data_IF_755853130360
#
_entry.id   IF_755853130360
#
_cell.length_a   1.000
_cell.length_b   1.000
_cell.length_c   1.000
_cell.angle_alpha   90.00
_cell.angle_beta   90.00
_cell.angle_gamma   90.00
#
_symmetry.space_group_name_H-M   'P 1'
#
loop_
_entity.id
_entity.type
_entity.pdbx_description
1 polymer ?
#
# COMPACT_ATOMS: atom_id res chain seq x y z
N UNK A 1 -2.24 -20.85 5.29
CA UNK A 1 -1.37 -20.51 3.72
C UNK A 1 -0.10 -20.37 4.21
N UNK A 2 0.86 -19.97 3.38
CA UNK A 2 2.64 -19.87 4.16
C UNK A 2 2.32 -18.59 3.66
N UNK A 3 2.31 -17.65 4.85
CA UNK A 3 2.89 -15.95 4.59
C UNK A 3 3.76 -15.64 4.42
N UNK A 4 3.93 -15.14 2.94
CA UNK A 4 4.44 -14.53 1.75
C UNK A 4 5.70 -13.63 2.98
N UNK A 5 7.09 -14.03 2.94
CA UNK A 5 7.85 -13.08 4.41
C UNK A 5 8.35 -12.23 3.40
N UNK A 6 8.95 -11.25 3.68
CA UNK A 6 9.43 -9.72 2.90
C UNK A 6 10.58 -10.34 2.12
N UNK A 7 11.17 -11.44 2.28
CA UNK A 7 12.74 -12.41 1.86
C UNK A 7 11.78 -12.93 0.35
N UNK A 8 10.66 -13.21 0.53
CA UNK A 8 10.21 -13.52 -0.81
C UNK A 8 9.54 -12.23 -1.71
N UNK A 9 9.15 -10.86 -1.00
CA UNK A 9 9.06 -9.97 -2.17
C UNK A 9 10.61 -9.12 -2.39
N UNK A 10 11.21 -9.68 -1.84
CA UNK A 10 12.74 -9.27 -2.25
C UNK A 10 13.79 -10.22 -3.82
N UNK A 11 12.84 -11.15 -3.53
CA UNK A 11 13.15 -12.09 -4.47
C UNK A 11 12.45 -11.96 -6.02
N UNK A 12 10.97 -11.14 -5.74
CA UNK A 12 10.29 -11.14 -6.81
C UNK A 12 10.80 -9.53 -7.39
N UNK A 13 11.75 -8.40 -6.92
CA UNK A 13 11.74 -7.43 -7.11
C UNK A 13 13.16 -7.44 -7.10
N UNK A 14 13.69 -6.87 -8.39
CA UNK A 14 15.81 -6.45 -8.62
C UNK A 14 15.77 -5.03 -7.77
N UNK A 15 16.76 -5.12 -7.26
CA UNK A 15 17.29 -3.37 -6.51
C UNK A 15 16.86 -2.37 -7.55
N UNK A 16 17.14 -2.53 -8.97
CA UNK A 16 16.60 -1.41 -10.07
C UNK A 16 15.46 -1.55 -9.75
N UNK A 17 14.86 -2.57 -10.40
CA UNK A 17 12.60 -1.94 -10.29
C UNK A 17 12.52 -1.32 -8.64
N UNK A 18 12.98 -1.76 -8.08
CA UNK A 18 13.09 -1.15 -6.21
C UNK A 18 13.03 0.47 -6.23
N UNK A 19 14.16 0.62 -6.68
CA UNK A 19 14.36 2.16 -6.97
C UNK A 19 13.81 2.58 -8.04
N UNK A 20 13.49 2.26 -9.36
CA UNK A 20 12.95 2.97 -10.19
C UNK A 20 11.58 2.95 -9.33
N UNK A 21 10.61 1.66 -8.80
CA UNK A 21 9.26 2.15 -8.23
C UNK A 21 9.08 3.08 -7.32
N UNK A 22 10.28 3.31 -6.54
CA UNK A 22 10.56 4.22 -5.50
C UNK A 22 10.33 5.53 -6.15
N UNK A 23 11.44 5.83 -6.95
CA UNK A 23 11.30 7.49 -7.37
C UNK A 23 9.83 7.66 -8.60
N UNK A 24 9.01 6.15 -8.87
CA UNK A 24 7.79 6.64 -9.63
C UNK A 24 6.88 7.33 -8.88
N UNK A 25 6.87 6.19 -7.36
CA UNK A 25 6.00 6.70 -6.21
C UNK A 25 6.31 7.90 -5.85
N UNK A 26 7.52 8.49 -5.52
CA UNK A 26 7.72 9.75 -5.52
C UNK A 26 6.93 10.77 -6.06
N UNK A 27 7.66 10.63 -7.50
CA UNK A 27 7.03 11.60 -8.12
C UNK A 27 5.39 11.63 -8.52
N UNK A 28 4.63 10.63 -8.03
CA UNK A 28 2.97 10.67 -8.17
C UNK A 28 2.59 11.61 -7.10
N UNK A 29 3.40 10.63 -5.66
CA UNK A 29 2.48 11.71 -4.41
C UNK A 29 3.25 13.40 -4.65
N UNK A 30 4.66 13.62 -5.65
CA UNK A 30 4.48 15.36 -5.65
C UNK A 30 3.79 15.79 -6.22
N UNK A 31 2.98 14.91 -7.50
CA UNK A 31 2.75 15.48 -8.65
C UNK A 31 1.23 15.61 -8.44
N UNK A 32 0.66 14.88 -7.50
CA UNK A 32 -0.41 14.69 -6.76
C UNK A 32 -1.76 16.01 -6.72
N UNK A 33 -0.40 17.13 -6.68
CA UNK A 33 -1.29 18.55 -6.17
C UNK A 33 -1.11 18.63 -7.56
N UNK A 34 -0.94 18.96 -8.95
CA UNK A 34 -0.97 19.56 -9.82
C UNK A 34 -1.56 18.81 -10.99
N UNK A 35 -1.70 17.76 -11.32
CA UNK A 35 -2.38 17.03 -12.23
C UNK A 35 -2.84 15.50 -12.17
N UNK A 36 -4.07 15.21 -12.28
CA UNK A 36 -4.51 13.79 -11.92
C UNK A 36 -4.97 12.84 -12.50
N UNK A 37 -4.73 12.83 -14.06
CA UNK A 37 -4.37 12.48 -15.48
C UNK A 37 -3.26 11.37 -16.36
N UNK A 38 -2.33 11.99 -15.83
CA UNK A 38 -1.19 11.26 -16.56
C UNK A 38 -0.53 10.30 -15.60
N UNK A 39 -0.73 10.65 -14.33
CA UNK A 39 -0.41 9.79 -12.89
C UNK A 39 -0.63 8.06 -12.81
N UNK A 40 -2.16 8.61 -13.28
CA UNK A 40 -2.90 7.50 -12.99
C UNK A 40 -1.97 6.11 -14.37
N UNK A 41 -1.00 6.40 -15.37
CA UNK A 41 -0.77 5.42 -15.79
C UNK A 41 0.56 5.08 -15.36
N UNK A 42 0.98 5.52 -14.13
CA UNK A 42 2.80 5.48 -14.02
C UNK A 42 2.24 4.30 -12.73
N UNK A 43 1.34 4.37 -11.97
CA UNK A 43 1.29 3.35 -10.71
C UNK A 43 0.85 2.16 -11.17
N UNK A 44 0.10 1.96 -12.50
CA UNK A 44 -1.08 0.64 -13.23
C UNK A 44 0.02 0.21 -13.37
N UNK A 45 1.21 0.79 -13.82
CA UNK A 45 2.63 -0.50 -14.44
C UNK A 45 2.97 -1.28 -12.96
N UNK A 46 2.87 -0.75 -11.75
CA UNK A 46 3.74 -0.96 -10.51
C UNK A 46 2.78 -1.69 -9.71
N UNK A 47 1.55 -1.69 -10.14
CA UNK A 47 0.70 -2.02 -8.41
C UNK A 47 -0.64 -2.92 -9.28
N UNK A 48 -1.28 -4.18 -8.93
CA UNK A 48 -2.30 -4.86 -9.69
C UNK A 48 -3.52 -3.35 -8.85
N UNK A 49 -4.94 -3.84 -9.63
CA UNK A 49 -5.71 -2.91 -9.97
C UNK A 49 -6.38 -3.36 -8.27
N UNK A 50 -5.75 -3.68 -7.33
CA UNK A 50 -5.98 -4.46 -5.48
C UNK A 50 -4.93 -2.86 -4.84
N UNK A 51 -4.04 -3.22 -4.87
CA UNK A 51 -3.21 -1.83 -4.43
C UNK A 51 -3.32 -0.98 -4.53
N UNK A 52 -3.94 -0.30 -6.08
CA UNK A 52 -4.32 0.68 -6.45
C UNK A 52 -5.43 1.07 -5.31
N UNK A 53 -6.64 0.54 -5.92
CA UNK A 53 -8.16 0.76 -4.56
C UNK A 53 -7.47 0.92 -3.60
N UNK A 54 -6.79 -0.08 -2.60
CA UNK A 54 -5.98 0.93 -1.19
C UNK A 54 -5.74 1.84 -1.18
N UNK A 55 -4.30 2.41 -2.34
CA UNK A 55 -4.18 4.02 -1.93
C UNK A 55 -4.93 4.68 -2.44
N UNK A 56 -5.97 4.72 -3.05
CA UNK A 56 -7.16 5.91 -2.71
C UNK A 56 -7.78 6.05 -2.11
N UNK A 57 -8.39 4.50 -1.36
CA UNK A 57 -9.13 4.45 0.19
C UNK A 57 -8.04 5.58 0.90
N UNK A 58 -6.54 4.76 1.63
CA UNK A 58 -5.96 5.75 1.94
C UNK A 58 -5.26 6.66 2.02
N UNK A 59 -5.70 7.77 1.02
CA UNK A 59 -5.54 8.81 0.59
C UNK A 59 -6.91 9.87 1.14
N UNK A 60 -8.41 9.46 0.88
CA UNK A 60 -9.22 9.50 1.45
C UNK A 60 -9.18 9.32 3.07
N UNK A 61 -8.66 8.70 3.67
CA UNK A 61 -8.53 8.21 5.08
C UNK A 61 -7.63 8.39 5.98
N UNK A 62 -7.51 9.06 7.09
CA UNK A 62 -6.16 9.50 8.04
C UNK A 62 -5.31 8.22 8.42
N UNK A 63 -6.20 6.92 8.35
CA UNK A 63 -5.66 5.70 9.08
C UNK A 63 -7.09 4.56 8.78
N UNK A 64 -6.58 3.83 8.50
CA UNK A 64 -7.60 1.94 8.55
C UNK A 64 -6.51 0.88 8.65
N UNK A 65 -7.77 -0.19 8.77
CA UNK A 65 -7.37 -1.07 9.77
C UNK A 65 -7.49 -2.61 8.46
N UNK A 66 -7.14 -3.72 8.68
CA UNK A 66 -6.92 -4.42 7.38
C UNK A 66 -8.98 -4.67 7.43
N UNK A 67 -9.50 -4.90 8.27
CA UNK A 67 -11.19 -5.18 8.38
C UNK A 67 -11.73 -4.47 7.68
N UNK A 68 -11.67 -3.25 8.10
CA UNK A 68 -12.59 -1.89 7.38
C UNK A 68 -12.14 -2.32 5.71
N UNK A 69 -10.75 -1.70 5.42
CA UNK A 69 -10.49 -2.25 3.76
C UNK A 69 -11.32 -3.13 3.35
N UNK A 70 -11.26 -4.51 4.16
CA UNK A 70 -11.58 -5.54 3.41
C UNK A 70 -13.03 -5.57 3.01
N UNK A 71 -13.91 -5.00 4.29
CA UNK A 71 -15.07 -4.63 4.08
C UNK A 71 -15.81 -3.67 2.57
N UNK A 72 -14.41 -2.62 2.73
CA UNK A 72 -14.71 -1.24 1.98
C UNK A 72 -14.65 -2.11 0.44
N UNK A 73 -13.72 -2.73 0.10
CA UNK A 73 -13.31 -3.05 -0.95
C UNK A 73 -13.89 -4.48 -1.45
N UNK A 74 -14.98 -5.28 -0.55
CA UNK A 74 -15.47 -6.51 -0.54
C UNK A 74 -14.38 -7.54 -0.96
N UNK A 75 -13.53 -7.76 -0.11
CA UNK A 75 -11.99 -8.71 -0.31
C UNK A 75 -12.14 -9.16 0.89
N UNK A 76 -11.25 -10.90 0.88
CA UNK A 76 -10.84 -11.43 2.11
C UNK A 76 -9.70 -10.19 2.28
N UNK A 77 -9.64 -10.68 3.95
CA UNK A 77 -8.81 -9.81 4.87
C UNK A 77 -7.35 -10.12 4.39
N UNK A 78 -6.98 -11.87 3.78
CA UNK A 78 -5.28 -11.90 3.40
C UNK A 78 -5.30 -10.79 2.43
N UNK A 79 -5.97 -11.31 1.52
CA UNK A 79 -5.87 -10.48 0.03
C UNK A 79 -5.37 -9.02 0.11
N UNK A 80 -6.09 -8.42 1.34
CA UNK A 80 -5.43 -6.88 1.76
C UNK A 80 -4.77 -6.73 2.33
N UNK A 81 -4.25 -7.65 3.57
CA UNK A 81 -3.18 -7.70 4.35
C UNK A 81 -1.86 -8.14 3.41
N UNK A 82 -1.64 -8.75 2.49
CA UNK A 82 -0.68 -8.74 1.29
C UNK A 82 -0.57 -7.79 0.31
N UNK A 83 -1.41 -7.08 -0.28
CA UNK A 83 -1.67 -6.07 -0.99
C UNK A 83 -0.80 -4.52 -0.10
N UNK A 84 -1.13 -4.93 1.29
CA UNK A 84 -0.86 -3.67 2.21
C UNK A 84 0.50 -3.40 2.88
N UNK A 85 0.83 -5.22 2.65
CA UNK A 85 2.10 -5.27 2.63
C UNK A 85 3.43 -4.77 1.65
N UNK A 86 2.41 -4.95 0.75
CA UNK A 86 3.63 -4.39 -0.80
C UNK A 86 3.71 -2.71 -0.43
N UNK A 87 2.76 -2.66 -0.24
CA UNK A 87 2.07 -1.25 0.08
C UNK A 87 3.46 -0.39 1.08
N UNK A 88 3.24 -1.20 1.89
CA UNK A 88 4.44 -1.05 3.27
C UNK A 88 6.09 -1.66 2.78
N UNK A 89 6.21 -2.34 1.46
CA UNK A 89 7.47 -2.63 1.38
C UNK A 89 8.12 -1.51 0.45
N UNK A 90 7.42 -0.97 -0.37
CA UNK A 90 8.06 0.40 -1.33
C UNK A 90 7.86 1.47 -0.51
N UNK A 91 7.53 1.64 0.74
CA UNK A 91 7.14 2.77 1.52
C UNK A 91 5.75 4.08 1.36
N UNK A 92 5.05 3.36 0.49
CA UNK A 92 3.53 3.85 0.62
C UNK A 92 3.17 4.52 1.64
N UNK A 93 2.75 2.83 2.14
CA UNK A 93 2.14 2.72 3.62
C UNK A 93 3.12 2.65 4.85
N UNK A 94 3.05 3.44 6.26
CA UNK A 94 3.67 2.78 7.23
C UNK A 94 2.41 2.16 8.39
N UNK A 95 2.80 1.34 9.06
CA UNK A 95 2.25 0.38 10.23
C UNK A 95 3.00 0.92 11.48
N UNK A 96 1.57 0.80 12.45
CA UNK A 96 1.99 0.53 13.56
C UNK A 96 0.94 -0.64 14.04
N UNK A 97 1.14 -0.91 15.66
CA UNK A 97 0.15 -1.38 16.53
C UNK A 97 -0.39 -0.37 17.23
N UNK A 98 -1.91 -0.73 17.27
CA UNK A 98 -2.82 -0.06 17.72
C UNK A 98 -3.80 -0.78 18.64
N UNK A 99 -3.73 -0.47 20.55
CA UNK A 99 -4.67 -1.12 21.46
C UNK A 99 -6.16 -0.34 20.69
N UNK A 100 -7.04 -1.39 20.39
CA UNK A 100 -8.07 -1.18 20.17
C UNK A 100 -8.80 -2.56 21.35
N UNK A 101 -9.41 -1.92 22.38
CA UNK A 101 -10.05 -2.56 23.47
C UNK A 101 -8.97 -3.20 24.34
N UNK A 102 -9.05 -4.56 24.12
CA UNK A 102 -8.57 -6.18 24.88
C UNK A 102 -6.97 -6.20 23.87
N UNK A 103 -7.38 -5.90 22.34
CA UNK A 103 -6.58 -6.74 21.33
C UNK A 103 -5.87 -5.69 20.74
N UNK A 104 -4.60 -5.65 20.33
CA UNK A 104 -3.45 -5.25 20.05
C UNK A 104 -3.77 -5.28 17.79
N UNK A 105 -4.46 -4.37 16.94
CA UNK A 105 -4.57 -4.08 15.97
C UNK A 105 -3.35 -3.46 15.11
N UNK A 106 -3.18 -3.72 13.71
CA UNK A 106 -2.53 -3.06 13.22
C UNK A 106 -3.06 -2.29 11.93
N UNK A 107 -2.96 -0.65 12.36
CA UNK A 107 -3.28 0.35 11.81
C UNK A 107 -2.25 0.92 10.53
N UNK A 108 -2.57 1.02 9.15
CA UNK A 108 -1.90 1.56 8.60
C UNK A 108 -2.42 3.04 8.20
N UNK A 109 -1.24 3.91 7.84
CA UNK A 109 -1.37 5.13 7.12
C UNK A 109 -0.54 5.37 5.89
N UNK A 110 -0.87 6.88 5.02
CA UNK A 110 0.03 6.82 4.10
C UNK A 110 1.32 7.82 4.79
N UNK A 111 2.37 7.12 3.76
CA UNK A 111 3.60 7.80 4.42
C UNK A 111 3.89 8.64 2.83
N UNK A 112 3.64 10.26 3.21
CA UNK A 112 3.96 11.10 2.43
C UNK A 112 5.23 11.44 2.75
N UNK A 113 6.61 11.30 3.06
CA UNK A 113 7.81 11.28 3.38
C UNK A 113 8.80 11.02 2.72
#
# INVERSE_FOLDING_TARGET
MPKMTIRQLEKQYTPVQIQLMKKRIQNYFQNMINDTETLKGELSILFFPQELRIINIMLAKEKAYVDEIATELELDNNNVAWALRILEYFGILRSRKERVGRVYKKVYKINLR
#
